data_IF_205860942181
#
_entry.id   IF_205860942181
#
_cell.length_a   1.000
_cell.length_b   1.000
_cell.length_c   1.000
_cell.angle_alpha   90.00
_cell.angle_beta   90.00
_cell.angle_gamma   90.00
#
_symmetry.space_group_name_H-M   'P 1'
#
loop_
_entity.id
_entity.type
_entity.pdbx_description
1 polymer ?
#
# COMPACT_ATOMS: atom_id res chain seq x y z
N UNK A 1 -7.15 -15.25 -7.16
CA UNK A 1 -7.29 -14.10 -7.30
C UNK A 1 -8.90 -13.73 -7.85
N UNK A 2 -9.74 -14.21 -8.69
CA UNK A 2 -10.09 -13.91 -9.27
C UNK A 2 -11.73 -14.60 -8.11
N UNK A 3 -12.84 -13.41 -8.24
CA UNK A 3 -14.31 -13.79 -8.23
C UNK A 3 -14.67 -15.04 -8.01
N UNK A 4 -15.73 -15.79 -7.04
CA UNK A 4 -16.18 -16.36 -7.76
C UNK A 4 -17.28 -16.24 -8.69
N UNK A 5 -17.64 -17.24 -9.48
CA UNK A 5 -18.66 -17.03 -10.71
C UNK A 5 -19.72 -16.12 -10.20
N UNK A 6 -20.49 -16.55 -9.76
CA UNK A 6 -21.98 -16.51 -9.05
C UNK A 6 -21.59 -14.63 -8.70
N UNK A 7 -20.39 -14.56 -8.27
CA UNK A 7 -20.17 -12.49 -7.46
C UNK A 7 -19.98 -11.87 -8.91
N UNK A 8 -19.07 -12.65 -9.93
CA UNK A 8 -19.29 -12.13 -10.95
C UNK A 8 -20.74 -11.65 -12.09
N UNK A 9 -21.07 -12.82 -12.04
CA UNK A 9 -22.29 -12.60 -12.51
C UNK A 9 -23.40 -11.77 -11.99
N UNK A 10 -23.36 -11.40 -10.71
CA UNK A 10 -23.93 -9.97 -9.91
C UNK A 10 -23.25 -8.83 -10.20
N UNK A 11 -22.14 -8.71 -10.36
CA UNK A 11 -21.50 -7.81 -10.93
C UNK A 11 -22.17 -6.96 -12.11
N UNK A 12 -21.91 -8.14 -13.04
CA UNK A 12 -22.40 -7.68 -14.42
C UNK A 12 -23.93 -7.49 -14.76
N UNK A 13 -25.05 -8.15 -14.04
CA UNK A 13 -26.19 -7.73 -13.58
C UNK A 13 -26.67 -6.70 -13.13
N UNK A 14 -25.42 -5.58 -12.32
CA UNK A 14 -26.06 -4.28 -12.02
C UNK A 14 -25.19 -3.84 -13.29
N UNK A 15 -23.88 -3.89 -13.12
CA UNK A 15 -23.17 -2.77 -13.45
C UNK A 15 -23.71 -2.50 -15.23
N UNK A 16 -24.06 -3.36 -16.17
CA UNK A 16 -24.39 -3.60 -17.54
C UNK A 16 -25.94 -2.43 -17.52
N UNK A 17 -26.61 -2.67 -16.90
CA UNK A 17 -28.64 -1.77 -16.67
C UNK A 17 -27.74 -0.36 -16.52
N UNK A 18 -26.80 -0.57 -15.25
CA UNK A 18 -25.85 0.95 -14.92
C UNK A 18 -25.73 2.18 -16.29
N UNK A 19 -24.46 0.94 -17.12
CA UNK A 19 -23.58 1.36 -18.50
C UNK A 19 -25.12 2.18 -19.18
N UNK A 20 -25.75 1.25 -19.84
CA UNK A 20 -27.36 1.51 -20.24
C UNK A 20 -28.42 2.78 -19.92
N UNK A 21 -28.22 2.89 -18.75
CA UNK A 21 -28.87 3.91 -18.26
C UNK A 21 -27.94 5.27 -18.35
N UNK A 22 -26.72 5.23 -18.03
CA UNK A 22 -26.15 6.36 -17.92
C UNK A 22 -25.78 6.96 -19.88
N UNK A 23 -25.77 5.50 -20.78
CA UNK A 23 -26.15 5.97 -22.11
C UNK A 23 -26.99 6.34 -22.59
N UNK A 24 -27.91 6.42 -22.28
CA UNK A 24 -29.07 6.82 -22.31
C UNK A 24 -29.54 8.59 -21.87
N UNK A 25 -29.07 8.12 -20.41
CA UNK A 25 -29.06 9.94 -19.77
C UNK A 25 -27.86 10.69 -20.22
N UNK A 26 -27.03 10.43 -20.42
CA UNK A 26 -25.77 11.28 -21.10
C UNK A 26 -26.08 11.28 -23.02
N UNK A 27 -26.97 10.77 -23.17
CA UNK A 27 -27.26 10.85 -24.89
C UNK A 27 -26.03 10.64 -25.02
N UNK A 28 -25.34 10.07 -24.97
CA UNK A 28 -23.94 9.15 -26.02
C UNK A 28 -24.36 7.71 -26.71
N UNK A 29 -25.68 7.28 -26.08
CA UNK A 29 -25.83 5.85 -26.24
C UNK A 29 -27.76 5.60 -25.98
N UNK A 30 -28.47 6.88 -27.04
CA UNK A 30 -30.18 7.23 -26.49
C UNK A 30 -30.84 5.67 -27.12
N UNK A 31 -30.01 5.07 -28.34
CA UNK A 31 -30.59 3.85 -28.69
C UNK A 31 -30.60 2.53 -27.95
N UNK A 32 -29.53 2.55 -26.76
CA UNK A 32 -29.86 1.44 -26.35
C UNK A 32 -30.99 1.23 -25.06
N UNK A 33 -31.32 0.21 -25.57
CA UNK A 33 -32.94 -1.04 -24.92
C UNK A 33 -32.37 -1.59 -23.62
N UNK A 34 -31.17 -2.18 -23.85
CA UNK A 34 -31.09 -3.38 -22.72
C UNK A 34 -29.73 -3.58 -22.97
N UNK A 35 -29.34 -4.64 -21.97
CA UNK A 35 -27.45 -4.75 -21.38
C UNK A 35 -26.86 -5.45 -22.72
N UNK A 36 -27.95 -6.02 -23.48
CA UNK A 36 -27.50 -7.09 -24.45
C UNK A 36 -27.21 -6.04 -25.60
N UNK A 37 -27.51 -4.99 -25.88
CA UNK A 37 -27.00 -3.84 -26.92
C UNK A 37 -25.99 -3.19 -26.34
N UNK A 38 -25.17 -3.20 -25.18
CA UNK A 38 -24.01 -3.01 -24.98
C UNK A 38 -22.56 -4.02 -25.36
N UNK A 39 -22.79 -5.00 -26.49
CA UNK A 39 -21.91 -5.82 -27.54
C UNK A 39 -22.00 -5.16 -28.83
N UNK A 40 -22.98 -4.21 -28.83
CA UNK A 40 -22.91 -3.64 -30.67
C UNK A 40 -22.16 -2.26 -30.57
N UNK A 41 -21.79 -1.99 -28.99
CA UNK A 41 -20.98 -0.73 -29.17
C UNK A 41 -19.44 -1.18 -29.20
N UNK A 42 -18.65 -0.07 -29.72
CA UNK A 42 -17.00 -0.71 -29.79
C UNK A 42 -16.71 -0.03 -28.28
N UNK A 43 -15.27 -0.72 -28.02
CA UNK A 43 -14.98 -0.37 -26.38
C UNK A 43 -14.80 1.06 -25.81
N UNK A 44 -14.03 1.88 -26.69
CA UNK A 44 -14.12 2.81 -27.22
C UNK A 44 -15.93 3.95 -26.56
N UNK A 45 -16.60 3.35 -27.31
CA UNK A 45 -18.15 4.07 -26.98
C UNK A 45 -18.40 3.91 -25.28
N UNK A 46 -18.07 2.26 -25.16
CA UNK A 46 -18.11 1.82 -23.35
C UNK A 46 -17.20 2.94 -22.28
N UNK A 47 -16.07 3.14 -22.91
CA UNK A 47 -15.35 3.44 -22.32
C UNK A 47 -15.86 5.20 -22.25
N UNK A 48 -16.27 5.56 -23.07
CA UNK A 48 -16.65 7.25 -23.01
C UNK A 48 -18.10 7.58 -22.26
N UNK A 49 -18.87 6.15 -22.47
CA UNK A 49 -20.08 6.11 -21.01
C UNK A 49 -19.58 5.73 -19.53
N UNK A 50 -19.30 5.07 -19.96
CA UNK A 50 -18.38 4.77 -18.58
C UNK A 50 -17.73 5.96 -17.54
N UNK A 51 -17.33 6.64 -18.47
CA UNK A 51 -16.28 7.91 -17.93
C UNK A 51 -17.46 8.87 -17.47
N UNK A 52 -18.29 8.96 -18.46
CA UNK A 52 -19.73 10.12 -18.07
C UNK A 52 -20.47 9.45 -16.95
N UNK A 53 -20.42 8.25 -16.39
CA UNK A 53 -21.19 7.91 -15.43
C UNK A 53 -20.20 8.14 -14.20
N UNK A 54 -18.95 8.19 -14.24
CA UNK A 54 -18.34 8.42 -12.85
C UNK A 54 -18.23 10.17 -13.02
N UNK A 55 -18.38 11.03 -13.93
CA UNK A 55 -18.02 12.05 -14.06
C UNK A 55 -19.44 13.04 -14.16
N UNK A 56 -20.48 11.97 -13.51
CA UNK A 56 -22.06 12.87 -12.96
C UNK A 56 -22.74 11.82 -11.85
N UNK A 57 -22.30 11.95 -10.78
CA UNK A 57 -22.50 10.49 -9.48
C UNK A 57 -23.63 10.52 -9.25
N UNK A 58 -24.35 11.89 -9.93
CA UNK A 58 -25.86 11.76 -9.75
C UNK A 58 -26.69 10.96 -10.37
N UNK A 59 -26.32 10.24 -11.02
CA UNK A 59 -26.64 9.16 -12.41
C UNK A 59 -26.74 7.86 -11.48
N UNK A 60 -25.97 7.55 -10.19
CA UNK A 60 -26.14 6.81 -9.73
C UNK A 60 -27.55 6.77 -8.71
N UNK A 61 -27.33 7.87 -8.59
CA UNK A 61 -28.70 8.39 -7.13
C UNK A 61 -29.97 8.01 -7.82
N UNK A 62 -30.21 8.75 -9.25
CA UNK A 62 -31.36 8.47 -9.94
C UNK A 62 -31.30 7.13 -10.93
N UNK A 63 -30.51 6.37 -10.68
CA UNK A 63 -30.68 5.18 -11.43
C UNK A 63 -31.24 4.15 -10.42
N UNK A 64 -30.94 4.28 -8.93
CA UNK A 64 -31.22 3.59 -8.37
C UNK A 64 -32.35 4.08 -7.66
N UNK A 65 -32.74 5.11 -7.72
CA UNK A 65 -34.50 5.69 -7.23
C UNK A 65 -35.31 5.50 -8.28
N UNK A 66 -34.95 5.48 -9.67
CA UNK A 66 -35.88 4.36 -10.71
C UNK A 66 -35.94 3.50 -11.19
N UNK A 67 -35.01 2.62 -10.69
CA UNK A 67 -34.46 0.52 -10.51
C UNK A 67 -34.78 0.29 -11.87
N UNK A 68 -34.89 1.04 -12.62
CA UNK A 68 -34.95 0.14 -14.31
C UNK A 68 -34.94 -1.01 -14.22
N UNK A 69 -33.85 -1.96 -13.59
CA UNK A 69 -33.45 -2.89 -13.20
C UNK A 69 -34.11 -3.92 -12.60
N UNK A 70 -34.87 -3.29 -11.34
CA UNK A 70 -35.87 -4.19 -10.67
C UNK A 70 -35.23 -4.96 -9.51
N UNK A 71 -33.89 -4.00 -9.47
CA UNK A 71 -33.08 -4.57 -7.75
C UNK A 71 -33.35 -4.79 -7.20
N UNK A 72 -33.02 -5.61 -6.23
CA UNK A 72 -33.29 -5.70 -4.35
C UNK A 72 -32.50 -4.54 -3.71
N UNK A 73 -32.92 -4.64 -2.49
CA UNK A 73 -32.41 -3.46 -1.67
C UNK A 73 -30.90 -4.03 -1.73
N UNK A 74 -30.43 -5.00 -1.06
CA UNK A 74 -29.02 -5.29 -1.03
C UNK A 74 -28.47 -5.19 -2.44
N UNK A 75 -29.16 -5.29 -3.81
CA UNK A 75 -28.24 -4.99 -4.86
C UNK A 75 -28.10 -3.43 -5.16
N UNK A 76 -29.26 -2.87 -4.30
CA UNK A 76 -29.30 -1.42 -4.91
C UNK A 76 -27.98 -0.82 -3.82
N UNK A 77 -28.03 -1.36 -2.12
CA UNK A 77 -26.39 -0.98 -1.63
C UNK A 77 -25.30 -1.34 -2.22
N UNK A 78 -25.02 -2.19 -3.21
CA UNK A 78 -23.54 -2.64 -3.63
C UNK A 78 -23.46 -1.06 -5.06
N UNK A 79 -24.56 -1.22 -5.52
CA UNK A 79 -24.34 0.14 -6.69
C UNK A 79 -24.36 1.62 -5.81
N UNK A 80 -24.70 1.37 -4.89
CA UNK A 80 -24.77 2.64 -4.07
C UNK A 80 -23.04 3.08 -3.33
N UNK A 81 -22.87 1.57 -2.95
CA UNK A 81 -20.99 1.52 -3.10
C UNK A 81 -20.19 1.86 -3.47
N UNK A 82 -20.55 1.93 -4.88
CA UNK A 82 -19.87 2.64 -6.35
C UNK A 82 -19.69 3.92 -6.20
N UNK A 83 -19.97 4.49 -5.84
CA UNK A 83 -20.36 6.01 -5.50
C UNK A 83 -18.78 6.31 -4.96
N UNK A 84 -18.07 5.42 -4.23
CA UNK A 84 -16.56 5.53 -3.38
C UNK A 84 -16.05 4.64 -4.12
N UNK A 85 -15.75 4.89 -5.86
CA UNK A 85 -15.12 4.70 -6.34
C UNK A 85 -13.45 5.11 -6.72
N UNK A 86 -12.46 4.41 -6.79
CA UNK A 86 -11.59 5.15 -7.19
C UNK A 86 -10.92 5.25 -8.51
N UNK A 87 -10.94 5.95 -9.36
CA UNK A 87 -10.76 6.48 -10.78
C UNK A 87 -9.16 7.07 -10.75
N UNK A 88 -8.21 6.47 -11.96
CA UNK A 88 -7.07 6.77 -12.37
C UNK A 88 -6.16 6.22 -12.72
N UNK A 89 -5.06 6.67 -13.23
CA UNK A 89 -4.05 5.99 -13.33
C UNK A 89 -3.12 4.82 -11.90
N UNK A 90 -2.88 3.18 -11.83
CA UNK A 90 -2.59 2.99 -11.28
C UNK A 90 -1.17 2.16 -11.55
N UNK A 91 -0.29 1.58 -11.04
CA UNK A 91 1.02 0.82 -10.99
C UNK A 91 0.43 -0.44 -10.33
N UNK A 92 0.12 -1.56 -11.66
CA UNK A 92 0.20 -2.84 -10.74
C UNK A 92 1.58 -3.33 -10.55
N UNK A 93 1.90 -3.88 -8.82
CA UNK A 93 3.43 -3.64 -8.59
C UNK A 93 3.67 -5.32 -8.34
N UNK A 94 2.46 -6.03 -7.83
CA UNK A 94 2.45 -7.69 -7.22
C UNK A 94 1.34 -8.35 -8.01
N UNK A 95 1.51 -9.76 -7.89
CA UNK A 95 0.33 -10.45 -7.78
C UNK A 95 0.61 -11.43 -6.91
N UNK A 96 -0.40 -11.59 -5.83
CA UNK A 96 -0.50 -12.28 -4.70
C UNK A 96 -1.49 -13.68 -5.33
N UNK A 97 -2.04 -14.51 -4.32
CA UNK A 97 -2.81 -15.51 -4.04
C UNK A 97 -3.92 -15.19 -4.05
N UNK A 98 -4.78 -14.04 -3.33
CA UNK A 98 -5.82 -13.90 -3.74
C UNK A 98 -5.94 -12.42 -3.90
N UNK A 99 -5.33 -11.79 -4.54
CA UNK A 99 -5.66 -10.53 -5.18
C UNK A 99 -4.70 -9.98 -5.62
N UNK A 100 -4.08 -9.10 -6.94
CA UNK A 100 -3.26 -8.25 -7.39
C UNK A 100 -2.85 -6.55 -6.61
N UNK A 101 -1.49 -5.96 -6.60
CA UNK A 101 -1.84 -4.79 -5.79
C UNK A 101 -1.32 -3.83 -7.12
N UNK A 102 -2.56 -3.17 -6.81
CA UNK A 102 -2.65 -2.03 -7.62
C UNK A 102 -2.19 -0.33 -6.69
N UNK A 103 -1.04 -0.39 -7.28
CA UNK A 103 -0.52 1.12 -6.30
C UNK A 103 -1.20 2.29 -7.01
N UNK A 104 -1.47 3.17 -6.69
CA UNK A 104 -1.93 4.91 -6.82
C UNK A 104 -0.38 5.32 -7.69
N UNK A 105 -0.71 5.99 -8.80
CA UNK A 105 0.27 7.36 -9.03
C UNK A 105 0.41 8.85 -8.25
N UNK A 106 -0.52 9.01 -7.94
CA UNK A 106 -1.16 10.26 -7.07
C UNK A 106 -0.13 10.08 -5.71
N UNK A 107 -0.05 11.21 -5.18
CA UNK A 107 0.31 11.02 -3.84
C UNK A 107 -0.53 11.41 -2.67
N UNK A 108 -0.32 10.59 -1.46
CA UNK A 108 0.49 10.10 -0.99
C UNK A 108 0.03 8.45 -1.83
N UNK A 109 1.05 7.51 -2.36
CA UNK A 109 0.50 6.69 -2.70
C UNK A 109 -0.23 5.64 -2.32
N UNK A 110 -1.11 4.89 -2.65
CA UNK A 110 -2.07 3.81 -1.58
C UNK A 110 -1.76 2.93 -2.08
N UNK A 111 -1.86 1.50 -1.62
CA UNK A 111 -2.29 -0.12 -2.27
C UNK A 111 -3.36 -0.94 -2.11
N UNK A 112 -3.93 -1.27 -3.02
CA UNK A 112 -5.24 -1.37 -3.52
C UNK A 112 -4.74 -2.83 -3.87
N UNK A 113 -5.77 -3.76 -2.55
CA UNK A 113 -5.78 -5.48 -3.31
C UNK A 113 -6.93 -5.89 -4.24
N UNK A 114 -6.82 -5.78 -5.27
CA UNK A 114 -7.58 -5.91 -6.16
C UNK A 114 -7.96 -7.32 -6.95
N UNK A 115 -8.84 -7.94 -6.77
CA UNK A 115 -9.79 -8.92 -7.27
C UNK A 115 -9.81 -8.80 -8.60
N UNK A 116 -9.58 -9.83 -9.80
CA UNK A 116 -9.78 -10.04 -11.01
C UNK A 116 -11.52 -10.78 -11.38
N UNK A 117 -11.98 -10.26 -12.27
CA UNK A 117 -13.21 -10.79 -12.66
C UNK A 117 -13.01 -11.93 -13.31
N UNK A 118 -13.36 -12.35 -14.35
CA UNK A 118 -13.16 -13.42 -15.40
C UNK A 118 -12.06 -14.25 -14.98
N UNK A 119 -11.03 -13.13 -15.76
CA UNK A 119 -9.89 -13.33 -16.23
C UNK A 119 -8.95 -12.94 -15.14
N UNK A 120 -7.66 -13.46 -14.69
CA UNK A 120 -6.67 -13.33 -14.09
C UNK A 120 -5.96 -11.53 -14.68
N UNK A 121 -5.39 -11.08 -13.97
CA UNK A 121 -4.82 -9.65 -14.35
C UNK A 121 -3.52 -10.27 -14.82
N UNK A 122 -2.85 -11.20 -14.50
CA UNK A 122 -1.97 -11.91 -14.98
C UNK A 122 -1.92 -12.52 -16.46
N UNK A 123 -3.15 -13.05 -16.69
CA UNK A 123 -3.80 -13.42 -17.83
C UNK A 123 -3.98 -12.48 -19.07
N UNK A 124 -4.53 -11.49 -18.41
CA UNK A 124 -5.03 -10.45 -19.26
C UNK A 124 -4.17 -9.23 -19.78
N UNK A 125 -3.19 -8.88 -18.90
CA UNK A 125 -2.67 -7.26 -19.18
C UNK A 125 -1.21 -8.25 -18.74
N UNK A 126 -0.55 -9.53 -18.81
CA UNK A 126 1.00 -10.03 -18.46
C UNK A 126 1.40 -10.18 -17.20
N UNK A 127 2.51 -11.39 -17.00
CA UNK A 127 3.32 -11.32 -16.46
C UNK A 127 4.52 -10.42 -15.80
N UNK A 128 4.62 -9.83 -16.63
CA UNK A 128 5.62 -8.79 -16.22
C UNK A 128 6.01 -6.97 -15.59
N UNK A 129 6.19 -7.42 -14.25
CA UNK A 129 6.08 -6.35 -13.37
C UNK A 129 6.90 -5.07 -13.57
N UNK A 130 6.82 -3.91 -13.38
CA UNK A 130 5.21 -3.61 -12.74
C UNK A 130 4.87 -3.03 -14.41
N UNK A 131 3.35 -2.82 -14.79
CA UNK A 131 2.54 -2.68 -15.28
C UNK A 131 1.37 -1.24 -14.81
N UNK A 132 2.00 -0.33 -15.82
CA UNK A 132 0.90 0.77 -15.54
C UNK A 132 -0.38 0.43 -16.43
N UNK A 133 -1.64 0.94 -15.61
CA UNK A 133 -3.07 0.86 -16.13
C UNK A 133 -3.70 2.25 -15.79
N UNK A 134 -4.70 2.76 -16.38
CA UNK A 134 -5.56 3.23 -16.21
C UNK A 134 -7.15 2.66 -16.02
N UNK A 135 -8.01 2.63 -14.86
CA UNK A 135 -8.99 2.08 -14.42
C UNK A 135 -9.55 2.59 -13.44
N UNK A 136 -10.75 1.97 -13.31
CA UNK A 136 -11.78 2.32 -12.27
C UNK A 136 -11.96 1.99 -11.00
N UNK A 137 -11.14 1.03 -9.59
CA UNK A 137 -11.50 0.32 -8.25
C UNK A 137 -12.81 0.79 -7.76
N UNK A 138 -13.53 -0.47 -7.97
CA UNK A 138 -15.07 -0.39 -7.18
C UNK A 138 -14.80 -1.36 -5.83
N UNK A 139 -15.53 -0.71 -4.72
CA UNK A 139 -16.23 -1.53 -3.74
C UNK A 139 -17.65 -2.59 -4.02
N UNK A 140 -17.06 -3.75 -4.34
CA UNK A 140 -18.23 -4.63 -4.00
C UNK A 140 -17.83 -5.89 -2.89
N UNK A 141 -19.12 -5.84 -1.83
CA UNK A 141 -19.22 -6.82 -0.64
C UNK A 141 -17.53 -6.16 -0.12
N UNK A 142 -17.08 -7.14 0.30
CA UNK A 142 -15.81 -7.30 0.84
C UNK A 142 -14.64 -7.12 0.49
N UNK A 143 -14.60 -6.93 -1.34
CA UNK A 143 -13.93 -6.98 -2.12
C UNK A 143 -13.40 -5.48 -2.50
N UNK A 144 -12.10 -5.62 -3.49
CA UNK A 144 -12.04 -4.61 -4.32
C UNK A 144 -12.03 -4.82 -5.75
N UNK A 145 -13.04 -4.31 -6.86
CA UNK A 145 -12.65 -4.98 -8.11
C UNK A 145 -12.31 -3.70 -9.32
N UNK A 146 -11.85 -4.34 -9.67
CA UNK A 146 -12.07 -3.35 -11.30
C UNK A 146 -13.65 -3.12 -12.14
N UNK A 147 -13.75 -2.09 -12.59
CA UNK A 147 -15.02 -2.30 -13.08
C UNK A 147 -15.06 -2.77 -14.30
N UNK A 148 -14.51 -4.06 -14.81
CA UNK A 148 -14.37 -4.55 -16.40
C UNK A 148 -13.25 -3.92 -17.14
N UNK A 149 -13.33 -2.49 -17.21
CA UNK A 149 -12.55 -1.85 -18.12
C UNK A 149 -10.98 -0.83 -17.89
N UNK A 150 -10.10 -1.86 -18.30
CA UNK A 150 -8.57 -1.60 -18.11
C UNK A 150 -8.39 -0.96 -19.33
N UNK A 151 -7.50 -0.30 -18.99
CA UNK A 151 -6.46 0.67 -20.22
C UNK A 151 -5.08 0.36 -20.24
N UNK A 152 -4.13 -0.52 -20.96
CA UNK A 152 -2.69 -1.06 -20.08
C UNK A 152 -2.15 -0.09 -21.23
N UNK A 153 -0.75 0.24 -20.67
CA UNK A 153 -0.11 1.11 -21.20
C UNK A 153 1.50 0.20 -21.57
N UNK A 154 1.87 -0.04 -22.86
CA UNK A 154 2.58 -0.80 -23.70
C UNK A 154 3.98 0.21 -23.11
N UNK A 155 4.60 -0.05 -21.67
CA UNK A 155 5.82 0.04 -21.44
C UNK A 155 6.76 -0.34 -20.59
N UNK A 156 8.05 -0.09 -20.77
CA UNK A 156 8.85 -1.03 -19.70
C UNK A 156 9.25 0.28 -19.05
N UNK A 157 9.98 -0.35 -17.94
CA UNK A 157 10.53 0.64 -16.78
C UNK A 157 11.61 0.15 -16.35
N UNK A 158 12.85 1.02 -15.95
CA UNK A 158 14.17 1.01 -15.99
C UNK A 158 14.05 0.63 -14.73
N UNK A 159 15.27 0.67 -14.10
CA UNK A 159 15.83 -0.11 -13.00
C UNK A 159 15.29 1.41 -11.41
N UNK A 160 16.00 2.50 -12.14
CA UNK A 160 15.48 3.66 -10.90
C UNK A 160 14.13 3.70 -10.63
N UNK A 161 13.57 3.76 -11.68
CA UNK A 161 11.47 3.77 -11.67
C UNK A 161 11.34 2.64 -11.01
N UNK A 162 11.46 1.54 -11.26
CA UNK A 162 11.20 0.12 -10.63
C UNK A 162 11.77 -0.03 -9.05
N UNK A 163 12.43 0.95 -8.75
CA UNK A 163 12.99 1.02 -7.30
C UNK A 163 12.13 2.06 -6.54
N UNK A 164 11.73 3.21 -7.25
CA UNK A 164 10.98 4.06 -6.84
C UNK A 164 9.78 3.38 -6.70
N UNK A 165 9.11 2.79 -7.38
CA UNK A 165 7.71 2.15 -7.31
C UNK A 165 7.90 1.24 -6.37
N UNK A 166 8.99 0.57 -5.88
CA UNK A 166 8.68 -0.36 -4.73
C UNK A 166 8.94 0.23 -3.79
N UNK A 167 9.52 1.33 -3.51
CA UNK A 167 9.27 2.17 -2.13
C UNK A 167 8.49 2.94 -2.02
N UNK A 168 7.65 3.31 -3.07
CA UNK A 168 6.15 4.15 -2.85
C UNK A 168 5.56 3.25 -2.44
N UNK A 169 5.45 1.63 -2.84
CA UNK A 169 5.07 0.49 -2.60
C UNK A 169 5.20 0.49 -0.89
N UNK A 170 5.97 0.16 -0.73
CA UNK A 170 6.86 -0.37 1.12
C UNK A 170 6.13 1.16 1.66
N UNK A 171 6.40 2.49 0.73
CA UNK A 171 5.39 3.18 1.90
C UNK A 171 3.56 3.64 2.45
N UNK A 172 3.29 2.90 1.04
CA UNK A 172 1.92 3.00 1.38
C UNK A 172 1.53 1.65 1.84
N UNK A 173 2.04 0.81 2.16
CA UNK A 173 2.09 -0.94 2.82
C UNK A 173 2.30 -0.53 3.99
N UNK A 174 3.05 0.47 4.64
CA UNK A 174 3.72 0.63 6.00
C UNK A 174 2.46 1.61 6.40
N UNK A 175 2.53 2.58 5.87
CA UNK A 175 1.47 3.63 6.16
C UNK A 175 -0.34 3.66 6.03
N UNK A 176 -0.64 2.86 5.75
CA UNK A 176 -2.17 2.22 4.89
C UNK A 176 -2.72 0.86 5.21
N UNK A 177 -1.66 0.05 5.39
CA UNK A 177 -1.46 -1.59 4.55
C UNK A 177 -1.83 -1.64 3.29
N UNK A 178 -2.30 -2.92 3.05
CA UNK A 178 -2.90 -3.30 1.84
C UNK A 178 -4.38 -3.09 2.12
N UNK A 179 -4.98 -2.05 1.10
CA UNK A 179 -6.38 -1.54 1.30
C UNK A 179 -7.03 -2.94 0.47
N UNK A 180 -7.84 -3.70 1.10
CA UNK A 180 -8.51 -4.58 0.27
C UNK A 180 -9.93 -4.60 0.31
N UNK A 181 -10.52 -3.61 1.12
CA UNK A 181 -11.67 -3.42 1.37
C UNK A 181 -11.96 -1.65 1.34
N UNK A 182 -12.88 -1.03 0.86
CA UNK A 182 -13.17 0.37 1.59
C UNK A 182 -13.89 0.53 2.76
N UNK A 183 -14.59 -0.18 3.33
CA UNK A 183 -14.86 -0.34 4.63
C UNK A 183 -13.90 -0.72 5.79
N UNK A 184 -13.16 -1.22 5.32
CA UNK A 184 -12.09 -0.76 6.46
C UNK A 184 -11.31 0.03 6.89
N UNK A 185 -11.89 0.25 7.70
CA UNK A 185 -11.26 1.52 8.52
C UNK A 185 -9.62 0.94 8.18
N UNK A 186 -9.29 2.39 7.19
CA UNK A 186 -7.17 2.32 7.31
C UNK A 186 -6.58 0.96 8.28
N UNK A 187 -6.32 -0.03 7.94
CA UNK A 187 -5.59 -0.74 9.46
C UNK A 187 -3.77 -0.39 8.98
N UNK A 188 -3.88 0.80 9.35
CA UNK A 188 -2.37 1.13 10.11
C UNK A 188 -1.92 0.42 10.87
N UNK A 189 -0.61 -0.05 9.78
CA UNK A 189 0.60 -0.69 10.40
C UNK A 189 0.68 -0.35 11.93
N UNK A 190 0.80 -1.05 12.40
CA UNK A 190 1.45 -0.51 14.16
C UNK A 190 2.70 0.28 13.99
N UNK A 191 2.52 1.67 14.56
CA UNK A 191 4.01 2.26 14.60
C UNK A 191 5.15 1.77 15.08
N UNK A 192 5.40 0.43 15.50
CA UNK A 192 6.47 -0.33 15.24
C UNK A 192 6.69 -0.85 14.01
N UNK A 193 5.90 -1.35 13.43
CA UNK A 193 6.21 -1.96 11.52
C UNK A 193 6.72 -1.04 11.09
N UNK A 194 6.07 0.10 11.19
CA UNK A 194 6.10 1.69 10.65
C UNK A 194 7.95 2.03 10.76
N UNK A 195 7.92 2.18 11.97
CA UNK A 195 9.65 2.38 12.27
C UNK A 195 10.64 1.19 12.00
N UNK A 196 10.15 -0.19 12.01
CA UNK A 196 11.36 -0.71 11.68
C UNK A 196 11.32 -1.00 10.02
N UNK A 197 10.77 -0.52 9.45
CA UNK A 197 10.69 -0.19 7.64
C UNK A 197 11.08 1.25 7.36
N UNK A 198 10.97 2.10 8.34
CA UNK A 198 12.14 3.41 7.92
C UNK A 198 13.36 3.30 8.31
N UNK A 199 13.94 2.74 9.35
CA UNK A 199 15.13 2.15 9.73
C UNK A 199 15.87 1.00 9.06
N UNK A 200 15.41 0.41 7.90
CA UNK A 200 16.03 -0.98 7.32
C UNK A 200 17.21 0.20 6.45
N UNK A 201 17.27 0.82 6.15
CA UNK A 201 18.59 1.58 4.90
C UNK A 201 18.93 3.01 5.21
N UNK A 202 19.90 3.47 5.28
CA UNK A 202 20.45 4.82 5.04
C UNK A 202 19.67 5.70 4.36
N UNK A 203 19.15 5.39 3.28
CA UNK A 203 18.52 5.83 2.16
C UNK A 203 16.97 5.94 2.85
N UNK A 204 16.43 5.25 3.84
CA UNK A 204 15.11 5.12 3.85
C UNK A 204 14.98 6.02 5.02
N UNK A 205 16.00 6.25 5.96
CA UNK A 205 16.14 6.75 7.68
C UNK A 205 15.93 8.38 6.64
N UNK A 206 17.07 9.07 5.83
CA UNK A 206 17.03 9.94 5.12
C UNK A 206 15.79 10.85 4.68
N UNK A 207 15.35 9.38 3.76
CA UNK A 207 13.67 10.09 3.42
C UNK A 207 12.36 9.44 4.35
N UNK A 208 12.85 9.37 5.47
CA UNK A 208 11.56 9.33 6.33
C UNK A 208 12.17 10.19 8.02
N UNK A 209 12.76 10.84 7.67
CA UNK A 209 13.50 11.89 8.92
C UNK A 209 12.16 12.09 9.86
N UNK A 210 11.49 12.88 9.03
CA UNK A 210 9.97 13.52 9.55
C UNK A 210 8.90 12.43 10.43
N UNK A 211 8.93 11.51 9.87
CA UNK A 211 7.99 10.49 10.36
C UNK A 211 8.86 9.16 11.41
N UNK A 212 10.00 9.05 11.39
CA UNK A 212 10.78 8.94 12.14
C UNK A 212 10.47 9.20 13.33
N UNK A 213 10.88 10.81 13.17
CA UNK A 213 11.24 11.49 14.65
C UNK A 213 9.90 11.57 14.96
N UNK A 214 8.35 11.70 14.82
CA UNK A 214 7.10 11.69 14.87
C UNK A 214 6.98 10.35 15.86
N UNK A 215 7.70 8.91 15.02
CA UNK A 215 6.91 8.12 16.18
C UNK A 215 7.86 7.64 17.05
N UNK A 216 9.22 8.26 17.27
CA UNK A 216 10.05 7.78 18.03
C UNK A 216 9.70 9.20 19.41
N UNK A 217 8.52 9.97 19.55
CA UNK A 217 8.12 10.77 20.44
C UNK A 217 6.64 9.90 20.70
N UNK A 218 6.10 9.32 19.96
CA UNK A 218 4.45 8.50 20.29
C UNK A 218 4.42 7.69 21.49
N UNK A 219 5.79 6.78 21.80
CA UNK A 219 5.58 5.80 22.56
C UNK A 219 7.32 5.29 23.05
N UNK A 220 7.33 5.19 24.13
CA UNK A 220 8.67 4.65 24.51
C UNK A 220 9.10 3.20 24.16
N UNK A 221 8.11 2.65 23.65
CA UNK A 221 9.09 1.23 23.03
C UNK A 221 9.21 1.21 21.99
N UNK A 222 9.27 2.35 20.74
CA UNK A 222 9.26 3.01 19.89
C UNK A 222 10.75 4.06 19.75
N UNK A 223 10.92 4.76 21.02
CA UNK A 223 12.08 5.45 21.59
C UNK A 223 13.11 4.13 21.56
N UNK A 224 12.95 3.70 22.20
CA UNK A 224 14.04 2.16 22.56
C UNK A 224 14.41 1.77 21.19
N UNK A 225 13.25 1.25 20.47
CA UNK A 225 13.47 0.52 19.07
C UNK A 225 14.10 1.23 18.74
N UNK A 226 14.03 2.74 18.23
CA UNK A 226 14.95 3.20 17.43
C UNK A 226 16.54 3.56 17.69
N UNK A 227 16.41 3.86 19.19
CA UNK A 227 17.91 3.70 19.66
C UNK A 227 18.55 2.21 19.56
N UNK A 228 18.24 1.23 18.98
CA UNK A 228 18.58 -0.09 19.50
C UNK A 228 18.82 -0.46 17.85
N UNK A 229 17.82 -0.43 17.09
CA UNK A 229 18.40 0.13 15.45
C UNK A 229 19.78 0.33 15.06
N UNK A 230 19.70 1.77 15.40
CA UNK A 230 20.52 3.05 14.75
C UNK A 230 22.30 2.72 15.94
N UNK A 231 21.78 2.29 17.30
CA UNK A 231 22.91 1.09 17.54
C UNK A 231 23.81 0.33 17.51
N UNK A 232 22.81 -0.45 16.92
CA UNK A 232 23.26 -1.69 15.86
C UNK A 232 23.82 -0.83 14.51
N UNK A 233 23.68 -0.46 14.24
CA UNK A 233 24.49 0.41 12.64
C UNK A 233 25.42 0.98 13.25
N UNK A 234 25.58 1.97 14.34
CA UNK A 234 27.07 2.47 14.38
C UNK A 234 28.14 1.46 15.10
N UNK A 235 27.51 0.50 15.55
CA UNK A 235 28.67 -0.76 16.80
C UNK A 235 29.39 -1.41 15.34
N UNK A 236 28.51 -1.36 14.46
CA UNK A 236 29.18 -2.13 13.04
C UNK A 236 30.42 -1.33 12.37
N UNK A 237 30.81 -0.18 12.65
CA UNK A 237 31.85 1.00 12.16
C UNK A 237 32.66 0.47 13.43
N UNK A 238 32.20 0.92 14.98
CA UNK A 238 33.15 0.97 15.90
C UNK A 238 34.18 -0.42 16.21
N UNK A 239 33.22 -1.49 15.80
CA UNK A 239 33.80 -2.65 15.86
C UNK A 239 34.76 -2.75 14.70
N UNK A 240 34.94 -2.80 13.57
CA UNK A 240 35.90 -2.60 12.68
C UNK A 240 37.15 -1.50 13.36
N UNK A 241 37.20 -0.49 13.74
CA UNK A 241 37.74 0.30 14.83
C UNK A 241 38.70 -0.43 15.52
N UNK A 242 37.92 -0.85 16.74
CA UNK A 242 38.72 -1.47 17.67
C UNK A 242 39.45 -2.77 16.82
N UNK A 243 38.86 -3.54 16.09
CA UNK A 243 39.65 -4.71 15.69
C UNK A 243 41.22 -3.94 14.78
N UNK A 244 41.38 -2.71 14.40
CA UNK A 244 42.28 -2.49 13.79
C UNK A 244 42.84 -2.28 14.72
N UNK A 245 42.77 -1.52 15.65
CA UNK A 245 43.64 -1.06 17.18
C UNK A 245 44.19 -2.10 17.83
N UNK A 246 44.11 -3.16 18.06
CA UNK A 246 43.86 -4.36 18.53
C UNK A 246 42.89 -4.58 19.87
N UNK A 247 42.01 -4.18 20.01
CA UNK A 247 41.30 -4.44 21.03
C UNK A 247 39.93 -5.36 20.90
N UNK A 248 40.47 -6.24 21.70
CA UNK A 248 39.50 -7.87 21.40
C UNK A 248 38.86 -8.02 22.90
N UNK A 249 38.35 -8.99 23.24
CA UNK A 249 37.62 -9.56 24.26
C UNK A 249 37.00 -8.39 24.96
N UNK A 250 36.20 -7.21 24.35
CA UNK A 250 35.49 -6.30 25.56
C UNK A 250 34.58 -6.24 24.99
N UNK A 251 33.33 -5.43 25.90
CA UNK A 251 32.18 -4.83 25.69
C UNK A 251 32.26 -2.93 25.46
N UNK A 252 31.12 -2.65 24.99
CA UNK A 252 31.14 -1.11 25.14
C UNK A 252 29.55 -0.89 24.64
N UNK A 253 29.20 0.11 25.13
CA UNK A 253 27.70 0.58 25.53
C UNK A 253 27.66 2.11 24.72
N UNK A 254 27.02 1.65 23.83
CA UNK A 254 26.21 3.18 22.87
C UNK A 254 24.86 3.67 23.25
N UNK A 255 24.97 5.37 23.22
CA UNK A 255 24.06 5.95 23.40
C UNK A 255 23.88 7.20 22.12
N UNK A 256 22.68 7.23 21.67
CA UNK A 256 23.06 8.07 20.34
C UNK A 256 23.72 8.02 19.79
N UNK A 257 24.37 6.87 19.19
CA UNK A 257 25.81 6.40 18.30
C UNK A 257 26.97 7.36 18.74
N UNK A 258 26.89 7.00 20.07
CA UNK A 258 28.33 7.79 20.36
C UNK A 258 28.48 6.01 21.61
N UNK A 259 30.30 5.95 22.06
CA UNK A 259 30.50 4.60 22.97
C UNK A 259 30.17 5.77 24.47
N UNK A 260 29.38 5.44 25.11
CA UNK A 260 29.68 6.02 26.45
C UNK A 260 30.40 5.56 27.73
N UNK A 261 30.81 3.64 27.07
CA UNK A 261 31.29 3.02 28.12
C UNK A 261 31.87 1.82 27.23
N UNK A 262 33.06 1.52 28.45
CA UNK A 262 33.53 0.29 27.94
C UNK A 262 34.09 -0.73 28.82
N UNK A 263 34.47 -2.17 28.83
CA UNK A 263 34.69 -2.95 29.73
C UNK A 263 35.00 -4.18 28.99
N UNK A 264 36.12 -5.07 30.14
CA UNK A 264 36.17 -6.51 29.42
C UNK A 264 35.29 -7.55 29.77
N UNK A 265 33.75 -7.11 30.82
CA UNK A 265 32.87 -8.15 30.49
C UNK A 265 31.46 -6.76 30.34
N UNK A 266 30.15 -7.69 29.51
CA UNK A 266 29.07 -7.12 29.59
C UNK A 266 29.06 -6.22 31.27
N UNK A 267 28.50 -6.83 32.31
CA UNK A 267 28.50 -6.02 33.36
C UNK A 267 29.25 -4.97 33.63
N UNK A 268 30.68 -5.31 34.18
CA UNK A 268 31.60 -4.07 33.91
C UNK A 268 30.94 -3.00 33.01
N UNK A 269 31.20 -2.86 31.50
CA UNK A 269 30.67 -1.90 30.86
C UNK A 269 29.18 -1.27 31.09
N UNK A 270 28.45 -2.22 31.61
CA UNK A 270 26.97 -1.64 32.06
C UNK A 270 26.86 -0.43 33.21
N UNK A 271 27.84 -1.19 34.34
CA UNK A 271 27.92 -0.14 35.78
C UNK A 271 28.26 0.69 35.00
N UNK A 272 29.77 0.91 34.61
CA UNK A 272 30.75 2.48 34.16
C UNK A 272 29.28 3.13 33.16
N UNK A 273 28.43 2.82 32.46
CA UNK A 273 27.84 3.71 31.72
C UNK A 273 26.33 4.01 33.09
N UNK A 274 25.80 3.36 33.71
CA UNK A 274 25.28 3.54 34.39
C UNK A 274 25.31 4.63 35.53
N UNK A 275 26.85 4.96 35.73
CA UNK A 275 27.38 5.75 36.43
C UNK A 275 27.25 7.14 35.87
N UNK A 276 27.46 7.36 34.70
CA UNK A 276 26.98 8.91 33.86
C UNK A 276 25.31 8.91 33.25
N UNK A 277 25.09 7.86 32.53
CA UNK A 277 23.57 7.84 32.05
C UNK A 277 22.39 8.38 32.85
N UNK A 278 22.43 9.76 32.12
CA UNK A 278 20.56 10.02 32.98
C UNK A 278 19.49 8.75 33.60
N UNK A 279 18.66 8.42 34.38
CA UNK A 279 17.95 7.01 34.19
C UNK A 279 16.87 7.27 33.38
N UNK A 280 16.27 8.28 33.05
CA UNK A 280 15.60 8.62 32.00
C UNK A 280 15.91 8.14 30.61
N UNK A 281 17.80 7.52 30.56
CA UNK A 281 18.11 7.46 29.03
C UNK A 281 18.77 5.80 29.11
N UNK A 282 18.89 5.08 30.15
CA UNK A 282 19.52 4.05 30.81
C UNK A 282 19.28 2.78 29.70
N UNK A 283 17.87 2.74 29.70
CA UNK A 283 17.07 1.89 28.89
C UNK A 283 17.13 2.02 27.32
N UNK A 284 18.34 3.23 26.48
CA UNK A 284 18.43 3.79 25.58
C UNK A 284 19.85 3.31 25.08
N UNK A 285 20.59 2.58 26.18
CA UNK A 285 21.99 2.08 26.29
C UNK A 285 21.48 0.62 25.66
N UNK A 286 22.25 0.25 24.70
CA UNK A 286 22.94 -1.41 23.81
C UNK A 286 24.39 -1.26 24.05
N UNK A 287 24.79 -2.66 24.76
CA UNK A 287 25.90 -2.99 24.85
C UNK A 287 25.89 -4.05 23.65
N UNK A 288 27.28 -3.72 23.57
CA UNK A 288 27.90 -4.64 21.84
C UNK A 288 28.83 -5.60 22.18
N UNK A 289 29.33 -6.70 22.11
CA UNK A 289 30.77 -7.39 22.07
C UNK A 289 31.66 -7.31 20.78
N UNK A 290 32.91 -7.11 21.24
CA UNK A 290 34.18 -7.18 20.23
C UNK A 290 35.29 -8.12 20.43
N UNK A 291 34.31 -9.19 20.04
CA UNK A 291 34.85 -10.50 19.45
C UNK A 291 36.67 -10.38 18.54
N UNK A 292 36.74 -11.31 19.34
CA UNK A 292 38.22 -11.54 18.49
C UNK A 292 37.53 -12.01 16.88
N UNK A 293 38.44 -11.61 15.99
CA UNK A 293 38.41 -12.14 14.51
C UNK A 293 39.23 -13.51 14.41
#
# INVERSE_FOLDING_TARGET
MKLPEAEVELFYKLFNPLLVYAGQRTKLAPHLASPQDLRKLTLEQIIEIRNALYDQIQLFDSFMAQNPAGASATELEIVAGWKNFVRGMFYIIRYQKDYAVFLTSEAPAKAYGVRALYTSFEEMIGANLPLAVNTVLLPFKEYIICDGLISSYSMSFGSGIRQSLNEAYQRAKSQFGIITNFNSSEKRQSDMDSLKFYLRTQASREEYAAEIYALTRKSRDLLVFYHQEMGKSAAKSFKKHFNMIGIQNAWFGILEGMIIASGKTRPEAETRALEIVPADKRELVYFFPVNKK
#
